data_IF_709143416256
#
_entry.id   IF_709143416256
#
_cell.length_a   1.000
_cell.length_b   1.000
_cell.length_c   1.000
_cell.angle_alpha   90.00
_cell.angle_beta   90.00
_cell.angle_gamma   90.00
#
_symmetry.space_group_name_H-M   'P 1'
#
loop_
_entity.id
_entity.type
_entity.pdbx_description
1 polymer ?
#
# COMPACT_ATOMS: atom_id res chain seq x y z
N UNK A 1 9.57 21.88 20.16
CA UNK A 1 9.82 20.57 20.21
C UNK A 1 9.32 19.99 18.93
N UNK A 2 9.60 18.62 18.42
CA UNK A 2 9.05 18.22 17.14
C UNK A 2 7.77 16.94 18.00
N UNK A 3 6.63 17.61 17.76
CA UNK A 3 5.40 17.30 17.86
C UNK A 3 5.81 15.16 17.92
N UNK A 4 6.47 14.83 16.85
CA UNK A 4 5.52 13.76 16.13
C UNK A 4 7.17 12.51 17.17
N UNK A 5 8.03 13.23 17.59
CA UNK A 5 9.08 12.20 18.33
C UNK A 5 8.88 11.42 19.46
N UNK A 6 7.16 11.49 19.98
CA UNK A 6 6.72 10.62 21.17
C UNK A 6 6.12 9.69 20.36
N UNK A 7 5.79 9.19 19.05
CA UNK A 7 5.17 8.29 18.48
C UNK A 7 6.02 7.79 17.64
N UNK A 8 7.31 8.33 16.74
CA UNK A 8 8.00 7.49 16.27
C UNK A 8 9.60 8.73 16.63
N UNK A 9 10.64 7.56 16.96
CA UNK A 9 11.88 8.40 17.16
C UNK A 9 12.80 9.02 15.50
N UNK A 10 12.64 8.22 14.62
CA UNK A 10 13.32 8.30 13.36
C UNK A 10 12.65 8.01 12.30
N UNK A 11 13.06 8.21 10.78
CA UNK A 11 12.45 7.42 10.19
C UNK A 11 13.14 6.03 10.01
N UNK A 12 14.00 5.39 10.06
CA UNK A 12 13.82 3.91 10.51
C UNK A 12 12.75 3.25 11.63
N UNK A 13 12.21 3.67 12.81
CA UNK A 13 11.05 3.61 12.95
C UNK A 13 9.41 3.73 12.39
N UNK A 14 9.64 4.44 11.33
CA UNK A 14 8.52 5.23 10.61
C UNK A 14 8.84 3.83 9.15
N UNK A 15 10.04 3.18 8.95
CA UNK A 15 9.85 2.52 7.53
C UNK A 15 9.54 1.18 8.50
N UNK A 16 10.22 0.65 9.93
CA UNK A 16 9.35 -0.37 10.08
C UNK A 16 7.83 -0.65 10.55
N UNK A 17 7.10 0.51 10.70
CA UNK A 17 5.92 1.02 10.49
C UNK A 17 5.27 0.49 9.32
N UNK A 18 5.82 1.45 8.11
CA UNK A 18 5.62 1.01 7.31
C UNK A 18 5.11 -0.44 6.30
N UNK A 19 6.25 -1.26 7.00
CA UNK A 19 6.64 -2.67 6.97
C UNK A 19 5.75 -3.52 7.68
N UNK A 20 5.35 -2.90 8.35
CA UNK A 20 4.07 -3.90 9.29
C UNK A 20 3.04 -3.38 8.73
N UNK A 21 2.68 -2.25 8.31
CA UNK A 21 1.22 -1.73 8.29
C UNK A 21 1.08 -2.80 6.32
N UNK A 22 2.11 -2.84 5.78
CA UNK A 22 2.01 -3.68 4.23
C UNK A 22 1.91 -5.49 4.78
N UNK A 23 2.58 -5.74 5.76
CA UNK A 23 2.24 -7.18 6.13
C UNK A 23 0.64 -6.93 6.10
N UNK A 24 0.10 -6.25 7.24
CA UNK A 24 -1.41 -6.17 7.53
C UNK A 24 -2.20 -6.15 6.38
N UNK A 25 -1.55 -5.49 5.09
CA UNK A 25 -2.34 -5.29 4.04
C UNK A 25 -2.72 -6.67 3.42
N UNK A 26 -1.25 -7.22 3.01
CA UNK A 26 -0.94 -8.77 2.43
C UNK A 26 -2.37 -9.36 3.77
N UNK A 27 -2.11 -10.24 4.44
CA UNK A 27 -2.71 -10.77 5.26
C UNK A 27 -4.18 -10.35 5.36
N UNK A 28 -4.89 -9.39 5.39
CA UNK A 28 -6.34 -8.87 4.76
C UNK A 28 -6.74 -9.50 3.53
N UNK A 29 -5.74 -9.65 2.52
CA UNK A 29 -6.31 -9.65 1.22
C UNK A 29 -5.97 -11.41 1.45
N UNK A 30 -5.17 -11.83 2.01
CA UNK A 30 -5.15 -13.39 1.67
C UNK A 30 -6.67 -14.43 2.80
N UNK A 31 -7.15 -13.55 3.74
CA UNK A 31 -8.57 -13.89 4.12
C UNK A 31 -9.51 -12.94 3.46
N UNK A 32 -9.41 -12.25 2.64
CA UNK A 32 -10.63 -11.51 1.97
C UNK A 32 -11.44 -10.83 3.01
N UNK A 33 -10.50 -10.25 3.95
CA UNK A 33 -11.05 -8.66 4.69
C UNK A 33 -11.40 -7.91 4.29
N UNK A 34 -12.68 -7.30 3.55
CA UNK A 34 -12.76 -5.93 3.04
C UNK A 34 -12.44 -4.67 3.71
N UNK A 35 -12.80 -4.77 5.02
CA UNK A 35 -13.06 -3.76 6.21
C UNK A 35 -11.10 -3.96 5.92
N UNK A 36 -10.73 -4.32 6.53
CA UNK A 36 -9.24 -4.95 6.94
C UNK A 36 -8.22 -4.77 5.87
N UNK A 37 -8.30 -4.87 4.68
CA UNK A 37 -7.66 -4.29 3.30
C UNK A 37 -8.09 -2.64 3.25
N UNK A 38 -9.28 -1.79 3.80
CA UNK A 38 -9.14 -0.40 3.21
C UNK A 38 -8.22 -0.07 4.18
N UNK A 39 -8.15 0.08 5.46
CA UNK A 39 -7.85 0.53 6.89
C UNK A 39 -5.77 0.21 6.35
N UNK A 40 -5.44 -1.29 6.36
CA UNK A 40 -4.31 -1.45 5.95
C UNK A 40 -3.77 -0.98 4.71
N UNK A 41 -4.44 -0.69 3.52
CA UNK A 41 -4.11 0.31 2.37
C UNK A 41 -4.07 1.90 2.73
N UNK A 42 -4.80 2.23 3.54
CA UNK A 42 -4.57 4.00 4.11
C UNK A 42 -3.48 3.96 4.71
N UNK A 43 -3.45 2.94 5.89
CA UNK A 43 -2.28 3.16 6.71
C UNK A 43 -0.72 2.65 6.62
N UNK A 44 -0.94 1.78 5.30
CA UNK A 44 0.31 1.39 4.72
C UNK A 44 0.80 2.96 3.53
N UNK A 45 0.16 3.43 2.89
CA UNK A 45 0.27 4.55 2.02
C UNK A 45 0.86 5.63 2.37
N UNK A 46 0.03 6.13 3.64
CA UNK A 46 0.17 7.22 4.49
C UNK A 46 1.99 7.03 4.85
N UNK A 47 2.31 5.99 5.67
CA UNK A 47 3.50 5.76 6.34
C UNK A 47 4.41 5.64 5.14
N UNK A 48 4.16 4.34 4.33
CA UNK A 48 5.67 5.13 3.06
C UNK A 48 5.52 6.30 2.70
N UNK A 49 4.44 6.98 2.05
CA UNK A 49 4.51 8.38 1.75
C UNK A 49 4.91 9.94 2.64
N UNK A 50 5.10 9.40 3.68
CA UNK A 50 5.43 10.39 5.09
C UNK A 50 7.07 9.57 4.90
N UNK A 51 7.66 8.95 4.83
CA UNK A 51 9.15 8.82 4.89
C UNK A 51 9.83 9.62 4.56
N UNK A 52 9.36 10.02 3.31
CA UNK A 52 9.68 11.45 2.48
C UNK A 52 9.91 12.94 2.94
N UNK A 53 9.12 12.92 4.35
CA UNK A 53 9.23 14.04 5.60
C UNK A 53 9.92 13.85 6.51
N UNK A 54 9.92 12.59 7.09
CA UNK A 54 11.05 12.04 7.82
C UNK A 54 12.18 12.57 7.66
N UNK A 55 12.42 11.73 6.16
CA UNK A 55 13.89 12.00 5.80
C UNK A 55 14.41 13.29 5.92
N UNK A 56 13.29 14.19 5.31
CA UNK A 56 13.78 16.19 4.86
C UNK A 56 14.08 16.37 6.48
N UNK A 57 13.09 16.07 7.22
CA UNK A 57 13.66 16.52 8.66
C UNK A 57 14.48 15.80 9.72
N UNK A 58 15.76 14.53 9.50
CA UNK A 58 16.32 13.93 9.83
C UNK A 58 17.68 14.05 8.97
N UNK A 59 17.56 14.37 7.57
CA UNK A 59 18.67 14.29 6.68
C UNK A 59 18.74 15.34 5.79
N UNK A 60 18.44 17.20 6.11
CA UNK A 60 18.09 17.93 5.06
C UNK A 60 18.99 17.83 4.29
N UNK A 61 20.26 17.47 4.12
CA UNK A 61 21.06 17.54 2.78
C UNK A 61 20.46 16.50 1.97
N UNK A 62 19.73 15.30 2.34
CA UNK A 62 19.16 14.46 1.28
C UNK A 62 17.75 14.78 0.69
N UNK A 63 17.60 16.15 1.03
CA UNK A 63 16.13 16.83 0.43
C UNK A 63 15.95 16.62 -0.88
N UNK A 64 16.96 16.69 -1.65
CA UNK A 64 17.39 16.94 -2.86
C UNK A 64 16.87 15.75 -3.49
N UNK A 65 17.86 14.23 -2.90
CA UNK A 65 17.71 13.38 -3.29
C UNK A 65 16.56 12.34 -3.27
N UNK A 66 15.61 12.36 -1.95
CA UNK A 66 14.76 12.19 -1.51
C UNK A 66 13.45 12.79 -2.03
N UNK A 67 13.63 13.65 -2.73
CA UNK A 67 12.34 14.12 -3.43
C UNK A 67 12.53 13.24 -5.26
N UNK A 68 13.76 13.65 -5.72
CA UNK A 68 14.22 13.10 -6.90
C UNK A 68 14.08 11.33 -7.14
N UNK A 69 13.67 10.55 -5.58
CA UNK A 69 13.54 9.09 -5.83
C UNK A 69 11.99 8.94 -5.77
N UNK A 70 11.14 9.99 -5.14
CA UNK A 70 9.52 10.15 -5.10
C UNK A 70 9.21 10.16 -6.07
N UNK A 71 9.72 11.10 -7.16
CA UNK A 71 9.46 11.28 -8.54
C UNK A 71 9.85 10.47 -9.57
N UNK A 72 10.86 9.68 -9.42
CA UNK A 72 11.35 8.52 -10.18
C UNK A 72 10.54 7.21 -9.62
N UNK A 73 9.72 7.12 -8.99
CA UNK A 73 9.45 6.03 -8.74
C UNK A 73 7.58 6.18 -8.19
N UNK A 74 7.01 4.95 -9.73
CA UNK A 74 5.57 4.99 -9.76
C UNK A 74 4.86 4.56 -8.36
N UNK A 75 5.86 3.82 -8.10
CA UNK A 75 5.22 2.88 -6.56
C UNK A 75 5.16 3.94 -5.15
N UNK A 76 6.17 4.76 -4.93
CA UNK A 76 5.97 5.75 -4.24
C UNK A 76 4.88 6.84 -4.54
N UNK A 77 5.01 6.99 -5.74
CA UNK A 77 3.81 8.30 -6.73
C UNK A 77 2.86 7.87 -6.53
N UNK A 78 1.89 6.33 -6.50
CA UNK A 78 1.09 6.36 -5.64
C UNK A 78 0.44 5.52 -4.87
N UNK A 79 1.33 5.67 -4.09
CA UNK A 79 1.13 5.83 -2.53
C UNK A 79 0.82 7.55 -1.79
N UNK A 80 1.89 8.12 -2.92
CA UNK A 80 1.21 9.87 -2.06
C UNK A 80 -0.16 10.20 -3.05
N UNK A 81 -0.38 9.36 -4.20
CA UNK A 81 -2.13 9.35 -4.30
C UNK A 81 -3.02 9.11 -3.29
N UNK A 82 -2.92 7.56 -3.16
CA UNK A 82 -3.72 7.15 -2.33
C UNK A 82 -3.88 7.94 -1.25
N UNK A 83 -2.25 8.36 -0.30
CA UNK A 83 -2.56 9.07 0.94
C UNK A 83 -3.01 10.41 0.65
N UNK A 84 -3.33 11.46 -0.53
CA UNK A 84 -3.76 12.56 -0.34
C UNK A 84 -5.36 11.82 -0.88
N UNK A 85 -5.70 11.38 -1.54
CA UNK A 85 -7.04 10.87 -1.94
C UNK A 85 -7.62 10.52 -0.80
N UNK A 86 -7.25 9.89 0.26
CA UNK A 86 -8.04 9.59 1.50
C UNK A 86 -8.06 10.76 2.49
N UNK A 87 -7.01 11.90 2.17
CA UNK A 87 -7.03 13.15 3.23
C UNK A 87 -8.43 13.81 2.59
N UNK A 88 -8.38 13.77 1.21
CA UNK A 88 -9.48 14.84 0.36
C UNK A 88 -10.28 13.69 -0.66
N UNK A 89 -11.53 14.15 -0.32
CA UNK A 89 -12.86 13.59 -0.52
C UNK A 89 -12.99 13.94 -2.50
N UNK A 90 -12.09 15.35 -2.64
CA UNK A 90 -11.72 15.74 -3.86
C UNK A 90 -10.50 16.17 -3.97
N UNK A 91 -9.39 15.66 -4.91
CA UNK A 91 -8.26 16.13 -4.98
C UNK A 91 -8.13 17.68 -6.35
N UNK A 92 -7.70 18.63 -5.38
CA UNK A 92 -7.66 19.89 -6.29
C UNK A 92 -6.23 19.99 -6.80
N UNK A 93 -6.16 19.60 -7.81
CA UNK A 93 -5.13 19.27 -8.68
C UNK A 93 -4.42 20.55 -9.30
N UNK A 94 -4.69 22.14 -9.35
CA UNK A 94 -4.38 23.24 -9.26
C UNK A 94 -3.24 24.00 -7.79
N UNK A 95 -3.36 22.90 -6.62
CA UNK A 95 -2.55 23.81 -5.45
C UNK A 95 -2.06 22.08 -5.19
N UNK A 96 -0.38 22.58 -4.68
CA UNK A 96 0.13 21.50 -3.90
C UNK A 96 0.81 20.60 -4.86
N UNK A 97 1.43 19.38 -4.55
CA UNK A 97 2.35 18.41 -5.29
C UNK A 97 2.01 18.19 -6.49
N UNK A 98 0.08 18.21 -6.87
CA UNK A 98 -0.19 17.87 -8.36
C UNK A 98 -0.21 18.88 -8.86
N UNK A 99 0.18 20.05 -8.81
CA UNK A 99 0.70 21.10 -9.79
C UNK A 99 2.09 20.71 -10.61
N UNK A 100 3.19 20.37 -10.51
CA UNK A 100 4.63 20.37 -10.58
C UNK A 100 3.89 18.26 -10.89
N UNK A 101 3.41 17.33 -9.78
CA UNK A 101 3.57 16.17 -10.29
C UNK A 101 2.31 15.68 -10.42
N UNK A 102 1.51 15.69 -11.35
CA UNK A 102 -0.08 15.34 -11.34
C UNK A 102 -0.28 13.58 -10.81
N UNK A 103 -1.81 13.52 -10.66
CA UNK A 103 -2.30 11.90 -9.95
C UNK A 103 -1.54 10.78 -10.96
N UNK A 104 -0.67 9.85 -11.20
CA UNK A 104 -0.25 9.18 -11.59
C UNK A 104 -1.35 7.76 -11.58
N UNK A 105 -1.89 7.30 -10.54
CA UNK A 105 -3.21 6.81 -9.84
C UNK A 105 -4.69 7.20 -10.36
N UNK A 106 -5.15 6.22 -11.43
CA UNK A 106 -6.92 6.63 -12.03
C UNK A 106 -7.54 5.72 -11.25
N UNK A 107 -7.44 4.65 -10.93
CA UNK A 107 -8.48 3.99 -9.81
C UNK A 107 -8.11 3.01 -9.26
N UNK A 108 -8.72 2.36 -7.83
CA UNK A 108 -8.31 1.01 -7.11
C UNK A 108 -9.17 0.48 -7.03
N UNK A 109 -9.26 -0.83 -7.41
CA UNK A 109 -10.42 -1.62 -8.37
C UNK A 109 -10.22 -2.92 -7.42
N UNK A 110 -11.49 -3.63 -6.88
CA UNK A 110 -11.60 -4.68 -6.37
C UNK A 110 -12.04 -5.73 -7.73
N UNK A 111 -10.96 -6.93 -7.79
CA UNK A 111 -11.41 -8.07 -9.43
C UNK A 111 -11.73 -9.24 -9.02
N UNK A 112 -12.06 -9.86 -9.15
CA UNK A 112 -12.24 -11.55 -8.71
C UNK A 112 -10.87 -12.44 -8.98
N UNK A 113 -10.30 -13.30 -8.65
CA UNK A 113 -9.19 -13.84 -9.14
C UNK A 113 -9.65 -14.91 -10.21
N UNK A 114 -9.36 -15.41 -11.42
CA UNK A 114 -9.82 -15.96 -12.38
C UNK A 114 -9.58 -17.49 -11.85
N UNK A 115 -10.99 -18.17 -11.59
CA UNK A 115 -10.90 -19.36 -11.63
C UNK A 115 -10.19 -20.08 -12.19
N UNK A 116 -9.14 -20.85 -12.28
CA UNK A 116 -8.70 -21.32 -12.70
C UNK A 116 -8.81 -23.16 -12.58
N UNK A 117 -9.92 -23.47 -12.91
CA UNK A 117 -10.53 -24.47 -13.19
C UNK A 117 -9.90 -26.02 -12.47
N UNK A 118 -9.54 -26.37 -11.25
CA UNK A 118 -9.48 -27.26 -10.66
C UNK A 118 -10.60 -28.19 -10.65
N UNK A 119 -10.78 -29.01 -11.57
CA UNK A 119 -11.48 -29.90 -11.47
C UNK A 119 -11.28 -30.87 -9.91
N UNK A 120 -12.85 -30.28 -9.02
CA UNK A 120 -12.93 -30.96 -8.07
C UNK A 120 -13.80 -32.16 -8.31
N UNK A 121 -13.71 -33.25 -8.73
CA UNK A 121 -14.49 -34.63 -8.25
C UNK A 121 -14.43 -34.77 -7.19
N UNK A 122 -15.41 -34.53 -6.59
CA UNK A 122 -15.82 -34.84 -4.77
C UNK A 122 -17.12 -35.84 -4.77
N UNK A 123 -16.07 -37.09 -4.76
CA UNK A 123 -17.20 -38.03 -4.70
C UNK A 123 -18.11 -37.82 -3.35
N UNK A 124 -19.19 -38.11 -3.84
CA UNK A 124 -20.19 -38.03 -3.08
C UNK A 124 -20.05 -39.05 -1.66
N UNK A 125 -20.03 -38.63 -0.21
CA UNK A 125 -20.16 -39.80 0.86
C UNK A 125 -21.02 -38.79 1.89
N UNK A 126 -22.22 -39.78 2.59
CA UNK A 126 -23.38 -38.97 2.96
C UNK A 126 -22.67 -39.61 4.64
N UNK A 127 -22.83 -38.57 5.78
CA UNK A 127 -22.74 -38.74 7.29
C UNK A 127 -23.31 -37.55 7.94
N UNK A 128 -24.50 -37.68 8.16
CA UNK A 128 -24.66 -37.17 9.40
C UNK A 128 -23.56 -35.87 9.97
N UNK A 129 -24.69 -34.21 10.61
CA UNK A 129 -25.14 -33.76 11.86
C UNK A 129 -23.37 -33.19 12.05
N UNK A 130 -23.96 -32.03 12.20
CA UNK A 130 -23.90 -30.89 13.04
C UNK A 130 -23.80 -29.21 12.50
N UNK A 131 -24.35 -28.67 12.99
CA UNK A 131 -24.64 -27.05 12.87
C UNK A 131 -23.38 -26.14 11.87
N UNK A 132 -23.85 -26.32 10.70
CA UNK A 132 -22.87 -25.35 9.49
C UNK A 132 -23.09 -24.35 9.68
N UNK A 133 -22.71 -23.19 10.07
CA UNK A 133 -21.93 -21.86 9.63
C UNK A 133 -21.56 -22.26 8.26
N UNK A 134 -22.36 -21.91 7.16
CA UNK A 134 -22.03 -21.96 5.91
C UNK A 134 -20.66 -21.10 5.61
N UNK A 135 -19.45 -22.33 5.05
CA UNK A 135 -17.91 -20.94 4.91
C UNK A 135 -18.58 -19.98 3.60
N UNK A 136 -19.18 -19.31 4.03
CA UNK A 136 -19.46 -18.07 3.05
C UNK A 136 -17.95 -17.77 1.87
N UNK A 137 -17.58 -18.69 1.30
CA UNK A 137 -16.84 -18.76 0.44
C UNK A 137 -16.88 -17.52 -0.21
N UNK A 138 -16.78 -16.27 -0.26
CA UNK A 138 -16.25 -15.38 -1.18
C UNK A 138 -15.64 -15.93 -2.30
N UNK A 139 -15.36 -15.39 -3.73
CA UNK A 139 -14.73 -16.10 -4.89
C UNK A 139 -12.96 -15.44 -4.31
N UNK A 140 -11.89 -15.95 -4.20
CA UNK A 140 -10.97 -14.70 -3.82
C UNK A 140 -10.59 -13.74 -4.61
N UNK A 141 -10.28 -12.55 -3.93
CA UNK A 141 -10.59 -11.44 -4.99
C UNK A 141 -9.11 -10.75 -4.74
N UNK A 142 -8.62 -9.79 -5.52
CA UNK A 142 -6.87 -9.12 -5.49
C UNK A 142 -7.79 -7.96 -5.80
N UNK A 143 -7.10 -6.61 -4.33
CA UNK A 143 -7.07 -5.17 -4.81
C UNK A 143 -5.52 -4.82 -5.72
N UNK A 144 -6.39 -4.38 -7.32
CA UNK A 144 -5.49 -3.71 -8.28
C UNK A 144 -5.46 -2.11 -7.94
N UNK A 145 -3.94 -1.27 -8.17
CA UNK A 145 -3.96 -0.37 -8.27
C UNK A 145 -4.26 0.44 -9.92
N UNK A 146 -4.73 0.87 -10.39
CA UNK A 146 -4.92 0.96 -11.83
C UNK A 146 -3.97 2.49 -12.11
N UNK A 147 -3.04 2.55 -12.84
CA UNK A 147 -2.32 3.85 -13.22
C UNK A 147 -2.74 4.35 -14.42
N UNK A 148 -2.70 5.42 -14.68
CA UNK A 148 -3.84 6.46 -15.60
C UNK A 148 -2.62 5.98 -17.05
N UNK A 149 -1.41 5.30 -17.32
CA UNK A 149 -1.05 4.92 -18.24
C UNK A 149 -1.87 3.64 -19.12
N UNK A 150 -3.01 3.02 -17.97
CA UNK A 150 -3.71 1.92 -18.26
C UNK A 150 -3.23 0.85 -17.56
N UNK A 151 -1.65 0.25 -16.85
CA UNK A 151 -1.24 -0.61 -16.38
C UNK A 151 -1.71 -0.53 -14.89
N UNK A 152 -1.40 -1.72 -14.69
CA UNK A 152 -2.10 -2.31 -13.19
C UNK A 152 -1.15 -3.15 -12.59
N UNK A 153 -1.00 -2.54 -11.19
CA UNK A 153 0.31 -3.21 -9.88
C UNK A 153 -1.18 -4.09 -9.00
N UNK A 154 -0.47 -4.95 -8.35
CA UNK A 154 -1.32 -5.85 -7.63
C UNK A 154 -0.83 -5.12 -6.04
N UNK A 155 -1.83 -4.99 -5.25
CA UNK A 155 -1.16 -4.15 -3.60
C UNK A 155 -0.30 -4.69 -3.35
N UNK A 156 -0.09 -6.30 -3.04
CA UNK A 156 1.24 -7.23 -2.90
C UNK A 156 2.51 -6.44 -3.42
N UNK A 157 2.59 -6.03 -5.15
CA UNK A 157 3.45 -5.80 -5.58
C UNK A 157 3.68 -4.70 -5.16
N UNK A 158 2.26 -3.48 -4.75
CA UNK A 158 2.90 -2.27 -4.44
C UNK A 158 3.55 -2.07 -3.12
N UNK A 159 3.40 -2.76 -2.33
CA UNK A 159 3.88 -3.15 -0.93
C UNK A 159 5.49 -3.41 -0.95
N UNK A 160 6.16 -4.32 -2.02
CA UNK A 160 6.89 -4.70 -2.22
C UNK A 160 7.92 -4.22 -2.64
N UNK A 161 7.44 -3.10 -3.76
CA UNK A 161 8.31 -2.41 -4.06
C UNK A 161 8.44 -1.27 -3.78
N UNK A 162 7.34 -0.73 -3.29
CA UNK A 162 7.82 0.69 -2.06
C UNK A 162 8.97 0.45 -0.70
N UNK A 163 8.36 -0.56 -0.31
CA UNK A 163 9.79 -0.93 0.75
C UNK A 163 10.97 -1.65 0.24
N UNK A 164 11.04 -1.88 -0.52
CA UNK A 164 12.13 -2.09 -1.44
C UNK A 164 12.81 -0.87 -1.82
N UNK A 165 12.33 0.03 -2.84
CA UNK A 165 12.28 1.17 -2.31
C UNK A 165 13.30 2.16 -1.70
N UNK A 166 12.71 2.29 -0.69
CA UNK A 166 13.17 2.57 0.82
C UNK A 166 14.13 2.54 1.21
N UNK A 167 14.48 0.50 1.45
CA UNK A 167 15.23 -0.14 2.12
C UNK A 167 17.11 -0.29 1.46
N UNK A 168 16.71 0.63 0.22
CA UNK A 168 17.78 0.73 -1.14
C UNK A 168 17.99 2.06 -0.63
N UNK A 169 17.42 3.03 -0.65
CA UNK A 169 17.59 4.37 -0.36
C UNK A 169 18.16 4.41 1.08
N UNK A 170 17.71 3.84 2.14
CA UNK A 170 18.54 4.12 3.28
C UNK A 170 19.62 3.23 3.77
N UNK A 171 19.85 1.99 3.04
CA UNK A 171 21.39 1.31 2.64
C UNK A 171 22.35 2.50 2.12
N UNK A 172 22.15 2.76 0.65
CA UNK A 172 22.74 3.91 0.04
C UNK A 172 23.12 5.26 0.64
N UNK A 173 22.23 5.52 1.55
CA UNK A 173 22.21 6.53 2.43
C UNK A 173 22.67 6.77 3.81
N UNK A 174 22.61 5.75 4.05
CA UNK A 174 23.34 4.91 5.68
C UNK A 174 22.43 5.44 6.75
N UNK A 175 21.04 5.43 6.68
CA UNK A 175 20.10 6.37 7.29
C UNK A 175 20.06 5.08 8.57
N UNK A 176 20.52 5.04 9.47
CA UNK A 176 20.33 3.94 10.31
C UNK A 176 19.10 4.45 11.55
#
# INVERSE_FOLDING_TARGET
MKLLSAIYGSPVELLDKARRDGEALTQALSICDQSAVRDSLFNFAISAYHLLDWVKAFRPELKGTVTALLNGSDSLGACRDLCNASKHLILTLERGPYREHPPIVANVNISPTAQTSRLHIAEVSEQAGEQGIAPTSQPPWRLKIQMKDGSKIAAEDLVSEVIGVWERFFADNHIQ
#
